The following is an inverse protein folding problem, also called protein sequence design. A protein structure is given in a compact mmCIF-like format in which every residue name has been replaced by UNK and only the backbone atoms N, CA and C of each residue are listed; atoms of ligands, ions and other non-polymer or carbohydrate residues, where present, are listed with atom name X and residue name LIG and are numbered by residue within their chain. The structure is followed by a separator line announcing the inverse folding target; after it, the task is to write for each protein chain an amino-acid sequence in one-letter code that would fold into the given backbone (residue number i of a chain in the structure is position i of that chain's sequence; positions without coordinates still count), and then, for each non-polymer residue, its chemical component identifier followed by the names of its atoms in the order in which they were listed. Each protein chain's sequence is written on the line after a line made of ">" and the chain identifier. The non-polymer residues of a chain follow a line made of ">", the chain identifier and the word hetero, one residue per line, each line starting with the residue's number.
data_IF_905302706091
#
_entry.id   IF_905302706091
#
_cell.length_a   1.000
_cell.length_b   1.000
_cell.length_c   1.000
_cell.angle_alpha   90.00
_cell.angle_beta   90.00
_cell.angle_gamma   90.00
#
_symmetry.space_group_name_H-M   'P 1'
#
loop_
_entity.id
_entity.type
_entity.pdbx_description
1 polymer ?
2 polymer ?
3 non-polymer ?
4 water ?
#
# COMPACT_ATOMS: atom_id res chain seq x y z
N UNK A 1 16.95 6.55 -6.41
CA UNK A 1 17.40 5.77 -5.27
C UNK A 1 16.69 4.46 -5.27
N UNK A 2 17.26 3.48 -4.56
CA UNK A 2 16.70 2.14 -4.38
C UNK A 2 16.32 2.03 -2.92
N UNK A 3 15.07 1.67 -2.66
CA UNK A 3 14.57 1.58 -1.29
C UNK A 3 14.19 0.16 -0.91
N UNK A 4 14.82 -0.35 0.14
CA UNK A 4 14.51 -1.70 0.65
C UNK A 4 13.26 -1.58 1.52
N UNK A 5 12.62 -2.71 1.83
CA UNK A 5 11.37 -2.67 2.60
C UNK A 5 11.38 -3.18 4.04
N UNK A 6 12.55 -3.16 4.68
CA UNK A 6 12.69 -3.61 6.08
C UNK A 6 11.97 -2.62 7.00
N UNK A 7 11.92 -1.37 6.56
CA UNK A 7 11.24 -0.30 7.31
C UNK A 7 10.22 0.30 6.35
N UNK A 8 9.20 0.98 6.89
CA UNK A 8 8.19 1.61 6.02
C UNK A 8 8.92 2.58 5.09
N UNK A 9 8.60 2.55 3.79
CA UNK A 9 9.23 3.44 2.81
C UNK A 9 8.73 4.87 2.91
N UNK A 10 9.09 5.52 4.02
CA UNK A 10 8.70 6.92 4.28
C UNK A 10 9.72 7.88 3.69
N UNK A 11 9.23 8.88 2.97
CA UNK A 11 10.12 9.89 2.38
C UNK A 11 9.55 11.27 2.65
N UNK A 12 10.40 12.28 2.52
CA UNK A 12 9.97 13.66 2.72
C UNK A 12 9.44 14.21 1.42
N UNK A 13 8.28 14.85 1.50
CA UNK A 13 7.66 15.46 0.33
C UNK A 13 7.44 16.94 0.63
N UNK A 14 7.34 17.74 -0.42
CA UNK A 14 7.09 19.18 -0.29
C UNK A 14 5.79 19.44 -1.00
N UNK A 15 4.86 20.07 -0.31
CA UNK A 15 3.56 20.37 -0.90
C UNK A 15 3.04 21.66 -0.30
N UNK A 16 2.53 22.54 -1.16
CA UNK A 16 2.01 23.82 -0.72
C UNK A 16 3.03 24.68 0.02
N UNK A 17 4.31 24.37 -0.17
CA UNK A 17 5.37 25.11 0.49
C UNK A 17 5.74 24.53 1.85
N UNK A 18 5.11 23.41 2.21
CA UNK A 18 5.37 22.73 3.50
C UNK A 18 6.08 21.39 3.30
N UNK A 19 6.76 20.92 4.34
CA UNK A 19 7.48 19.63 4.32
C UNK A 19 6.67 18.59 5.10
N UNK A 20 6.52 17.40 4.53
CA UNK A 20 5.78 16.32 5.20
C UNK A 20 6.37 14.95 4.92
N UNK A 21 6.06 13.98 5.78
CA UNK A 21 6.53 12.59 5.64
C UNK A 21 5.39 11.81 5.00
N UNK A 22 5.70 11.05 3.95
CA UNK A 22 4.67 10.26 3.27
C UNK A 22 5.21 8.90 2.86
N UNK A 23 4.32 7.92 2.91
CA UNK A 23 4.64 6.53 2.58
C UNK A 23 4.51 6.27 1.08
N UNK A 24 5.54 5.70 0.46
CA UNK A 24 5.48 5.35 -0.97
C UNK A 24 4.64 4.07 -0.96
N UNK A 25 3.42 4.20 -1.49
CA UNK A 25 2.42 3.13 -1.43
C UNK A 25 1.96 2.55 -2.76
N UNK A 26 2.55 1.43 -3.15
CA UNK A 26 2.18 0.77 -4.41
C UNK A 26 0.78 0.14 -4.38
N UNK A 27 0.24 -0.08 -3.17
CA UNK A 27 -1.08 -0.66 -3.04
C UNK A 27 -2.20 0.38 -2.98
N UNK A 28 -1.86 1.63 -3.23
CA UNK A 28 -2.84 2.72 -3.21
C UNK A 28 -3.00 3.31 -4.61
N UNK A 29 -4.24 3.42 -5.09
CA UNK A 29 -4.49 4.00 -6.42
C UNK A 29 -4.26 5.50 -6.36
N UNK A 30 -4.68 6.10 -5.25
CA UNK A 30 -4.60 7.55 -5.05
C UNK A 30 -3.61 7.99 -3.98
N UNK A 31 -3.41 9.31 -3.94
CA UNK A 31 -2.54 9.97 -2.96
C UNK A 31 -3.48 10.61 -1.95
N UNK A 32 -3.32 10.22 -0.68
CA UNK A 32 -4.17 10.72 0.40
C UNK A 32 -3.31 11.27 1.54
N UNK A 33 -3.54 12.53 1.88
CA UNK A 33 -2.81 13.20 2.95
C UNK A 33 -3.75 13.53 4.10
N UNK A 34 -3.19 13.60 5.30
CA UNK A 34 -3.97 13.95 6.50
C UNK A 34 -4.48 15.38 6.33
N UNK A 35 -5.52 15.73 7.08
CA UNK A 35 -6.12 17.07 7.00
C UNK A 35 -5.08 18.18 7.01
N UNK A 36 -5.16 19.03 5.99
CA UNK A 36 -4.26 20.18 5.84
C UNK A 36 -4.93 21.12 4.86
N UNK A 37 -4.55 22.39 4.90
CA UNK A 37 -5.13 23.39 3.99
C UNK A 37 -4.31 23.46 2.72
N UNK A 38 -5.01 23.42 1.59
CA UNK A 38 -4.36 23.49 0.28
C UNK A 38 -5.08 24.53 -0.56
N UNK A 39 -4.33 25.33 -1.31
CA UNK A 39 -4.92 26.36 -2.16
C UNK A 39 -5.76 25.74 -3.28
N UNK A 40 -6.78 26.47 -3.72
CA UNK A 40 -7.63 25.97 -4.78
C UNK A 40 -8.93 25.35 -4.30
N UNK A 41 -9.86 25.19 -5.23
CA UNK A 41 -11.17 24.61 -4.93
C UNK A 41 -11.07 23.09 -4.79
N UNK A 42 -11.90 22.53 -3.92
CA UNK A 42 -11.91 21.08 -3.71
C UNK A 42 -13.31 20.50 -3.90
N UNK A 43 -13.37 19.25 -4.32
CA UNK A 43 -14.65 18.57 -4.54
C UNK A 43 -14.75 17.41 -3.56
N UNK A 44 -15.95 17.18 -3.00
CA UNK A 44 -16.13 16.08 -2.05
C UNK A 44 -16.04 14.74 -2.79
N UNK A 45 -15.31 13.80 -2.22
CA UNK A 45 -15.16 12.47 -2.83
C UNK A 45 -15.11 11.40 -1.75
N UNK A 46 -15.36 10.16 -2.13
CA UNK A 46 -15.30 9.03 -1.20
C UNK A 46 -14.38 7.96 -1.75
N UNK A 47 -13.44 7.52 -0.92
CA UNK A 47 -12.48 6.46 -1.31
C UNK A 47 -12.54 5.32 -0.30
N UNK A 48 -12.10 4.15 -0.73
CA UNK A 48 -12.13 2.98 0.13
C UNK A 48 -10.77 2.48 0.55
N UNK A 49 -10.71 1.96 1.76
CA UNK A 49 -9.47 1.43 2.28
C UNK A 49 -9.74 0.05 2.85
N UNK A 50 -8.81 -0.47 3.64
CA UNK A 50 -8.97 -1.80 4.25
C UNK A 50 -10.14 -1.85 5.24
N UNK A 51 -10.37 -0.76 5.97
CA UNK A 51 -11.44 -0.73 6.95
C UNK A 51 -12.78 -0.20 6.48
N UNK A 52 -12.84 0.29 5.25
CA UNK A 52 -14.09 0.82 4.73
C UNK A 52 -13.90 2.08 3.92
N UNK A 53 -14.98 2.85 3.77
CA UNK A 53 -14.96 4.11 3.00
C UNK A 53 -14.89 5.35 3.87
N UNK A 54 -14.19 6.37 3.38
CA UNK A 54 -14.08 7.66 4.09
C UNK A 54 -14.38 8.79 3.12
N UNK A 55 -14.73 9.94 3.66
CA UNK A 55 -15.00 11.12 2.84
C UNK A 55 -13.72 11.94 2.79
N UNK A 56 -13.33 12.38 1.60
CA UNK A 56 -12.12 13.18 1.43
C UNK A 56 -12.39 14.41 0.60
N UNK A 57 -11.43 15.34 0.59
CA UNK A 57 -11.53 16.57 -0.20
C UNK A 57 -10.57 16.37 -1.35
N UNK A 58 -11.06 16.52 -2.58
CA UNK A 58 -10.24 16.34 -3.77
C UNK A 58 -9.68 17.63 -4.37
N UNK A 59 -8.35 17.70 -4.42
CA UNK A 59 -7.63 18.84 -4.99
C UNK A 59 -6.92 18.36 -6.25
N UNK A 60 -7.16 19.05 -7.36
CA UNK A 60 -6.55 18.68 -8.64
C UNK A 60 -5.34 19.52 -9.01
N UNK A 61 -4.51 18.96 -9.89
CA UNK A 61 -3.31 19.62 -10.42
C UNK A 61 -2.44 20.29 -9.34
N UNK A 62 -2.15 19.55 -8.27
CA UNK A 62 -1.33 20.06 -7.16
C UNK A 62 0.12 19.59 -7.29
N UNK A 63 1.07 20.54 -7.34
CA UNK A 63 2.49 20.17 -7.46
C UNK A 63 3.00 19.57 -6.14
N UNK A 64 3.70 18.45 -6.24
CA UNK A 64 4.25 17.76 -5.06
C UNK A 64 5.66 17.32 -5.39
N UNK A 65 6.60 17.65 -4.53
CA UNK A 65 7.99 17.24 -4.76
C UNK A 65 8.27 16.04 -3.86
N UNK A 66 8.55 14.90 -4.48
CA UNK A 66 8.82 13.65 -3.76
C UNK A 66 10.30 13.32 -3.83
N UNK A 67 11.00 13.52 -2.72
CA UNK A 67 12.45 13.24 -2.67
C UNK A 67 13.19 13.95 -3.81
N UNK A 68 12.82 15.20 -4.06
CA UNK A 68 13.47 15.96 -5.11
C UNK A 68 12.85 15.79 -6.49
N UNK A 69 11.99 14.79 -6.66
CA UNK A 69 11.34 14.55 -7.96
C UNK A 69 9.99 15.24 -8.05
N UNK A 70 9.79 15.98 -9.13
CA UNK A 70 8.55 16.73 -9.32
C UNK A 70 7.38 15.91 -9.87
N UNK A 71 6.19 16.23 -9.38
CA UNK A 71 4.95 15.59 -9.82
C UNK A 71 3.85 16.64 -9.64
N UNK A 72 2.82 16.56 -10.47
CA UNK A 72 1.68 17.49 -10.39
C UNK A 72 0.43 16.65 -10.66
N UNK A 73 -0.40 16.47 -9.65
CA UNK A 73 -1.59 15.68 -9.84
C UNK A 73 -2.62 15.85 -8.76
N UNK A 74 -3.58 14.93 -8.75
CA UNK A 74 -4.68 14.93 -7.77
C UNK A 74 -4.21 14.50 -6.38
N UNK A 75 -4.56 15.29 -5.38
CA UNK A 75 -4.20 14.99 -3.99
C UNK A 75 -5.50 14.98 -3.19
N UNK A 76 -5.71 13.93 -2.42
CA UNK A 76 -6.92 13.81 -1.58
C UNK A 76 -6.54 14.10 -0.12
N UNK A 77 -7.41 14.81 0.58
CA UNK A 77 -7.16 15.15 1.99
C UNK A 77 -8.29 14.61 2.84
N UNK A 78 -7.94 13.85 3.86
CA UNK A 78 -8.95 13.27 4.73
C UNK A 78 -8.35 12.48 5.87
N UNK A 79 -9.20 11.84 6.71
CA UNK A 79 -8.77 11.04 7.86
C UNK A 79 -8.07 9.73 7.51
N UNK A 80 -6.76 9.81 7.31
CA UNK A 80 -5.94 8.64 6.99
C UNK A 80 -4.93 8.45 8.13
N UNK A 81 -4.62 7.18 8.49
CA UNK A 81 -3.66 6.94 9.56
C UNK A 81 -2.25 7.46 9.25
N UNK A 82 -1.93 7.54 7.96
CA UNK A 82 -0.61 8.01 7.49
C UNK A 82 -0.72 8.65 6.10
N UNK A 83 0.17 9.60 5.81
CA UNK A 83 0.18 10.25 4.49
C UNK A 83 0.68 9.20 3.51
N UNK A 84 -0.03 9.02 2.40
CA UNK A 84 0.39 8.04 1.39
C UNK A 84 0.50 8.63 -0.02
N UNK A 85 1.56 8.24 -0.73
CA UNK A 85 1.79 8.67 -2.11
C UNK A 85 1.38 7.44 -2.92
N UNK A 86 0.28 7.56 -3.66
CA UNK A 86 -0.22 6.45 -4.45
C UNK A 86 0.31 6.38 -5.87
N UNK A 87 -0.18 5.41 -6.64
CA UNK A 87 0.26 5.20 -8.03
C UNK A 87 0.06 6.38 -8.97
N UNK A 88 -0.91 7.23 -8.68
CA UNK A 88 -1.16 8.38 -9.55
C UNK A 88 0.07 9.30 -9.62
N UNK A 89 0.81 9.40 -8.52
CA UNK A 89 2.01 10.24 -8.46
C UNK A 89 3.28 9.43 -8.63
N UNK A 90 3.25 8.18 -8.18
CA UNK A 90 4.42 7.30 -8.30
C UNK A 90 4.80 7.08 -9.76
N UNK A 91 3.81 7.01 -10.64
CA UNK A 91 4.07 6.82 -12.07
C UNK A 91 4.74 8.06 -12.66
N UNK A 92 4.38 9.23 -12.14
CA UNK A 92 4.95 10.49 -12.64
C UNK A 92 6.45 10.61 -12.37
N UNK A 93 6.90 10.04 -11.25
CA UNK A 93 8.34 10.08 -10.90
C UNK A 93 9.07 8.83 -11.39
N UNK A 94 8.37 7.99 -12.15
CA UNK A 94 8.97 6.78 -12.70
C UNK A 94 9.32 5.68 -11.71
N UNK A 95 8.52 5.54 -10.66
CA UNK A 95 8.75 4.51 -9.64
C UNK A 95 8.36 3.12 -10.15
N UNK A 96 9.18 2.12 -9.85
CA UNK A 96 8.90 0.73 -10.24
C UNK A 96 9.25 -0.21 -9.10
N UNK A 97 8.67 -1.41 -9.13
CA UNK A 97 8.96 -2.45 -8.13
C UNK A 97 9.91 -3.41 -8.82
N UNK A 98 10.98 -3.79 -8.13
CA UNK A 98 11.97 -4.71 -8.71
C UNK A 98 12.37 -5.82 -7.74
N UNK A 99 12.62 -7.00 -8.28
CA UNK A 99 13.05 -8.16 -7.48
C UNK A 99 13.54 -9.28 -8.39
N UNK B 1 12.20 -9.38 -11.99
CA UNK B 1 11.45 -8.61 -12.97
C UNK B 1 11.25 -7.23 -12.45
N UNK B 2 10.87 -6.30 -13.38
CA UNK B 2 10.58 -4.91 -13.05
C UNK B 2 9.11 -4.67 -13.29
N UNK B 3 8.40 -4.19 -12.27
CA UNK B 3 6.96 -3.94 -12.38
C UNK B 3 6.64 -2.45 -12.37
N UNK B 4 5.99 -1.97 -13.43
CA UNK B 4 5.61 -0.55 -13.52
C UNK B 4 4.30 -0.36 -12.77
N UNK B 5 3.97 0.89 -12.47
CA UNK B 5 2.76 1.15 -11.68
C UNK B 5 1.58 1.77 -12.42
N UNK B 6 1.55 1.58 -13.73
CA UNK B 6 0.44 2.11 -14.56
C UNK B 6 -0.85 1.44 -14.12
N UNK B 7 -0.72 0.17 -13.75
CA UNK B 7 -1.84 -0.64 -13.26
C UNK B 7 -1.47 -1.16 -11.87
N UNK B 8 -2.46 -1.65 -11.14
CA UNK B 8 -2.21 -2.21 -9.80
C UNK B 8 -1.23 -3.35 -9.98
N UNK B 9 -0.17 -3.38 -9.16
CA UNK B 9 0.83 -4.45 -9.26
C UNK B 9 0.33 -5.80 -8.75
N UNK B 10 -0.51 -6.45 -9.54
CA UNK B 10 -1.06 -7.78 -9.19
C UNK B 10 -0.20 -8.88 -9.77
N UNK B 11 0.12 -9.88 -8.96
CA UNK B 11 0.95 -11.01 -9.40
C UNK B 11 0.34 -12.30 -8.86
N UNK B 12 0.81 -13.43 -9.38
CA UNK B 12 0.31 -14.73 -8.92
C UNK B 12 1.13 -15.23 -7.74
N UNK B 13 0.44 -15.72 -6.73
CA UNK B 13 1.10 -16.28 -5.54
C UNK B 13 0.52 -17.67 -5.31
N UNK B 14 1.23 -18.49 -4.54
CA UNK B 14 0.74 -19.82 -4.20
C UNK B 14 0.82 -19.98 -2.69
N UNK B 15 -0.30 -20.32 -2.09
CA UNK B 15 -0.39 -20.52 -0.64
C UNK B 15 -1.40 -21.63 -0.38
N UNK B 16 -1.03 -22.55 0.51
CA UNK B 16 -1.91 -23.65 0.85
C UNK B 16 -2.32 -24.46 -0.36
N UNK B 17 -1.40 -24.59 -1.32
CA UNK B 17 -1.67 -25.35 -2.53
C UNK B 17 -2.47 -24.61 -3.59
N UNK B 18 -3.02 -23.46 -3.24
CA UNK B 18 -3.83 -22.67 -4.20
C UNK B 18 -3.07 -21.51 -4.85
N UNK B 19 -3.42 -21.23 -6.11
CA UNK B 19 -2.81 -20.11 -6.85
C UNK B 19 -3.78 -18.94 -6.75
N UNK B 20 -3.25 -17.76 -6.44
CA UNK B 20 -4.09 -16.55 -6.31
C UNK B 20 -3.41 -15.31 -6.88
N UNK B 21 -4.21 -14.27 -7.09
CA UNK B 21 -3.70 -12.99 -7.59
C UNK B 21 -3.63 -12.09 -6.37
N UNK B 22 -2.48 -11.47 -6.15
CA UNK B 22 -2.31 -10.58 -5.00
C UNK B 22 -1.59 -9.30 -5.38
N UNK B 23 -1.88 -8.26 -4.60
CA UNK B 23 -1.31 -6.92 -4.79
C UNK B 23 0.00 -6.77 -4.01
N UNK B 24 1.09 -6.44 -4.71
CA UNK B 24 2.39 -6.21 -4.05
C UNK B 24 2.26 -4.82 -3.43
N UNK B 25 2.16 -4.78 -2.11
CA UNK B 25 1.93 -3.52 -1.41
C UNK B 25 3.01 -3.03 -0.44
N UNK B 26 3.76 -2.02 -0.87
CA UNK B 26 4.82 -1.42 -0.05
C UNK B 26 4.24 -0.63 1.13
N UNK B 27 2.94 -0.34 1.06
CA UNK B 27 2.27 0.39 2.13
C UNK B 27 1.58 -0.50 3.15
N UNK B 28 1.81 -1.81 3.05
CA UNK B 28 1.22 -2.77 3.98
C UNK B 28 2.28 -3.39 4.88
N UNK B 29 2.10 -3.25 6.19
CA UNK B 29 3.04 -3.84 7.16
C UNK B 29 2.93 -5.35 7.13
N UNK B 30 1.70 -5.84 6.97
CA UNK B 30 1.40 -7.28 6.98
C UNK B 30 0.79 -7.77 5.68
N UNK B 31 0.77 -9.09 5.53
CA UNK B 31 0.20 -9.76 4.36
C UNK B 31 -1.22 -10.15 4.75
N UNK B 32 -2.20 -9.64 4.01
CA UNK B 32 -3.62 -9.92 4.30
C UNK B 32 -4.28 -10.60 3.11
N UNK B 33 -4.84 -11.78 3.35
CA UNK B 33 -5.50 -12.54 2.27
C UNK B 33 -7.00 -12.62 2.50
N UNK B 34 -7.78 -12.72 1.43
CA UNK B 34 -9.24 -12.84 1.58
C UNK B 34 -9.59 -14.19 2.21
N UNK B 35 -10.75 -14.25 2.87
CA UNK B 35 -11.21 -15.47 3.57
C UNK B 35 -10.90 -16.80 2.87
N UNK B 36 -10.24 -17.68 3.61
CA UNK B 36 -9.88 -19.02 3.13
C UNK B 36 -9.60 -19.88 4.36
N UNK B 37 -10.10 -21.11 4.34
CA UNK B 37 -9.92 -22.01 5.49
C UNK B 37 -8.60 -22.77 5.52
N UNK B 38 -7.56 -22.08 5.95
CA UNK B 38 -6.22 -22.68 6.08
C UNK B 38 -6.18 -23.54 7.32
N UNK B 39 -5.51 -24.70 7.24
CA UNK B 39 -5.45 -25.53 8.45
C UNK B 39 -4.38 -24.94 9.39
N UNK B 40 -4.48 -25.26 10.67
CA UNK B 40 -3.52 -24.76 11.61
C UNK B 40 -4.07 -23.86 12.69
N UNK B 41 -3.26 -23.68 13.74
CA UNK B 41 -3.63 -22.83 14.86
C UNK B 41 -3.46 -21.38 14.41
N UNK B 42 -4.32 -20.51 14.91
CA UNK B 42 -4.26 -19.09 14.57
C UNK B 42 -4.58 -18.27 15.81
N UNK B 43 -4.24 -16.99 15.76
CA UNK B 43 -4.52 -16.08 16.88
C UNK B 43 -5.34 -14.92 16.33
N UNK B 44 -6.26 -14.38 17.13
CA UNK B 44 -7.07 -13.26 16.65
C UNK B 44 -6.24 -11.97 16.60
N UNK B 45 -6.50 -11.13 15.60
CA UNK B 45 -5.76 -9.88 15.46
C UNK B 45 -6.61 -8.82 14.77
N UNK B 46 -6.27 -7.56 15.02
CA UNK B 46 -6.96 -6.42 14.40
C UNK B 46 -5.94 -5.56 13.66
N UNK B 47 -6.23 -5.27 12.40
CA UNK B 47 -5.36 -4.43 11.57
C UNK B 47 -6.20 -3.27 11.04
N UNK B 48 -5.56 -2.13 10.82
CA UNK B 48 -6.29 -0.98 10.35
C UNK B 48 -5.72 -0.33 9.11
N UNK B 49 -6.39 0.72 8.67
CA UNK B 49 -5.97 1.46 7.50
C UNK B 49 -7.04 2.49 7.23
N UNK B 50 -7.19 2.90 5.99
CA UNK B 50 -8.23 3.88 5.66
C UNK B 50 -9.59 3.24 5.92
N UNK B 51 -10.44 3.94 6.67
CA UNK B 51 -11.76 3.40 6.95
C UNK B 51 -11.88 2.78 8.33
N UNK B 52 -10.76 2.38 8.91
CA UNK B 52 -10.81 1.78 10.23
C UNK B 52 -10.09 0.46 10.34
N UNK B 53 -10.50 -0.34 11.32
CA UNK B 53 -9.90 -1.66 11.59
C UNK B 53 -10.83 -2.81 11.22
N UNK B 54 -10.25 -3.98 11.00
CA UNK B 54 -11.02 -5.21 10.69
C UNK B 54 -10.39 -6.33 11.50
N UNK B 55 -11.19 -7.33 11.84
CA UNK B 55 -10.69 -8.48 12.61
C UNK B 55 -10.18 -9.53 11.63
N UNK B 56 -9.01 -10.07 11.93
CA UNK B 56 -8.41 -11.10 11.08
C UNK B 56 -7.82 -12.21 11.93
N UNK B 57 -7.57 -13.36 11.31
CA UNK B 57 -6.97 -14.50 12.01
C UNK B 57 -5.53 -14.54 11.55
N UNK B 58 -4.63 -14.62 12.52
CA UNK B 58 -3.20 -14.66 12.23
C UNK B 58 -2.65 -16.08 12.19
N UNK B 59 -2.03 -16.43 11.06
CA UNK B 59 -1.40 -17.75 10.85
C UNK B 59 0.10 -17.52 10.69
N UNK B 60 0.92 -18.28 11.41
CA UNK B 60 2.38 -18.11 11.32
C UNK B 60 3.08 -19.20 10.54
N UNK B 61 4.28 -18.88 10.06
CA UNK B 61 5.11 -19.82 9.30
C UNK B 61 4.40 -20.48 8.13
N UNK B 62 3.70 -19.68 7.33
CA UNK B 62 2.98 -20.21 6.17
C UNK B 62 3.83 -20.01 4.91
N UNK B 63 4.06 -21.10 4.16
CA UNK B 63 4.85 -21.04 2.92
C UNK B 63 4.07 -20.31 1.83
N UNK B 64 4.68 -19.28 1.26
CA UNK B 64 4.04 -18.51 0.19
C UNK B 64 5.04 -18.28 -0.93
N UNK B 65 4.65 -18.66 -2.14
CA UNK B 65 5.51 -18.48 -3.31
C UNK B 65 5.00 -17.29 -4.10
N UNK B 66 5.85 -16.29 -4.28
CA UNK B 66 5.49 -15.06 -5.00
C UNK B 66 6.26 -14.96 -6.30
N UNK B 67 5.57 -15.25 -7.40
CA UNK B 67 6.18 -15.20 -8.74
C UNK B 67 7.41 -16.10 -8.82
N UNK B 68 7.28 -17.32 -8.30
CA UNK B 68 8.39 -18.25 -8.33
C UNK B 68 9.42 -18.07 -7.23
N UNK B 69 9.26 -17.02 -6.42
CA UNK B 69 10.18 -16.76 -5.31
C UNK B 69 9.54 -17.26 -4.02
N UNK B 70 10.21 -18.19 -3.36
CA UNK B 70 9.70 -18.76 -2.11
C UNK B 70 9.88 -17.81 -0.94
N UNK B 71 8.93 -17.87 -0.02
CA UNK B 71 8.95 -17.05 1.19
C UNK B 71 8.13 -17.80 2.23
N UNK B 72 8.31 -17.45 3.49
CA UNK B 72 7.56 -18.10 4.57
C UNK B 72 7.39 -17.13 5.72
N UNK B 73 6.15 -16.94 6.15
CA UNK B 73 5.92 -16.02 7.24
C UNK B 73 4.49 -15.95 7.70
N UNK B 74 4.19 -14.87 8.40
CA UNK B 74 2.86 -14.61 8.96
C UNK B 74 1.89 -14.12 7.90
N UNK B 75 0.72 -14.75 7.86
CA UNK B 75 -0.33 -14.39 6.91
C UNK B 75 -1.61 -14.15 7.70
N UNK B 76 -2.28 -13.05 7.39
CA UNK B 76 -3.54 -12.71 8.06
C UNK B 76 -4.67 -13.01 7.08
N UNK B 77 -5.76 -13.58 7.59
CA UNK B 77 -6.92 -13.94 6.77
C UNK B 77 -8.14 -13.24 7.35
N UNK B 78 -8.82 -12.46 6.51
CA UNK B 78 -9.99 -11.74 6.97
C UNK B 78 -10.79 -11.19 5.82
N UNK B 79 -11.86 -10.45 6.11
CA UNK B 79 -12.73 -9.85 5.09
C UNK B 79 -12.10 -8.68 4.32
N UNK B 80 -11.04 -8.97 3.58
CA UNK B 80 -10.37 -7.94 2.78
C UNK B 80 -10.89 -8.02 1.34
N UNK B 81 -11.01 -6.86 0.67
CA UNK B 81 -11.50 -6.87 -0.72
C UNK B 81 -10.49 -7.44 -1.71
N UNK B 82 -9.21 -7.40 -1.34
CA UNK B 82 -8.14 -7.90 -2.21
C UNK B 82 -7.01 -8.58 -1.42
N UNK B 83 -6.32 -9.51 -2.07
CA UNK B 83 -5.18 -10.21 -1.44
C UNK B 83 -4.01 -9.24 -1.48
N UNK B 84 -3.41 -9.01 -0.32
CA UNK B 84 -2.29 -8.05 -0.21
C UNK B 84 -1.01 -8.67 0.33
N UNK B 85 0.07 -8.57 -0.44
CA UNK B 85 1.37 -9.07 0.02
C UNK B 85 2.10 -7.86 0.60
N UNK B 86 2.30 -7.88 1.91
CA UNK B 86 2.94 -6.79 2.61
C UNK B 86 4.44 -6.92 2.71
N UNK B 87 5.06 -5.94 3.36
CA UNK B 87 6.52 -5.89 3.53
C UNK B 87 7.16 -7.10 4.20
N UNK B 88 6.43 -7.76 5.10
CA UNK B 88 6.98 -8.95 5.78
C UNK B 88 7.39 -10.06 4.80
N UNK B 89 6.73 -10.12 3.65
CA UNK B 89 7.07 -11.13 2.64
C UNK B 89 7.88 -10.54 1.48
N UNK B 90 7.66 -9.25 1.20
CA UNK B 90 8.38 -8.55 0.12
C UNK B 90 9.88 -8.47 0.39
N UNK B 91 10.24 -8.27 1.66
CA UNK B 91 11.66 -8.20 2.04
C UNK B 91 12.34 -9.53 1.77
N UNK B 92 11.60 -10.62 1.99
CA UNK B 92 12.12 -11.98 1.78
C UNK B 92 12.42 -12.31 0.32
N UNK B 93 11.75 -11.63 -0.60
CA UNK B 93 11.99 -11.89 -2.03
C UNK B 93 12.88 -10.82 -2.65
N UNK B 94 13.49 -10.01 -1.78
CA UNK B 94 14.39 -8.95 -2.20
C UNK B 94 13.76 -7.87 -3.04
N UNK B 95 12.53 -7.49 -2.71
CA UNK B 95 11.82 -6.45 -3.46
C UNK B 95 12.24 -5.05 -3.02
N UNK B 96 12.45 -4.17 -3.99
CA UNK B 96 12.84 -2.77 -3.73
C UNK B 96 12.02 -1.79 -4.57
N UNK B 97 11.99 -0.54 -4.12
CA UNK B 97 11.31 0.54 -4.85
C UNK B 97 12.44 1.30 -5.52
N UNK B 98 12.31 1.56 -6.81
CA UNK B 98 13.36 2.28 -7.55
C UNK B 98 12.82 3.42 -8.39
N UNK B 99 13.50 4.56 -8.32
CA UNK B 99 13.15 5.75 -9.12
C UNK B 99 14.31 6.74 -9.16
N UNK C 1 -7.34 1.75 -1.52
CA UNK C 1 -6.09 2.35 -1.03
C UNK C 1 -5.71 1.63 0.26
N UNK C 2 -4.74 0.72 0.15
CA UNK C 2 -4.26 -0.08 1.29
C UNK C 2 -2.84 0.36 1.66
N UNK C 3 -2.94 2.14 3.38
CA UNK C 3 -2.08 1.44 4.34
C UNK C 3 -2.70 0.24 5.06
N UNK C 4 -1.82 -0.56 5.63
CA UNK C 4 -2.20 -1.72 6.44
C UNK C 4 -1.26 -1.57 7.62
N UNK C 5 -1.81 -1.16 8.76
CA UNK C 5 -1.01 -0.98 9.98
C UNK C 5 -1.42 -2.00 11.05
N UNK C 6 -0.43 -2.63 11.68
X LIG D 1 18.35 11.12 -6.99
X LIG D 1 18.38 12.25 -7.90
X LIG D 1 18.49 9.89 -7.74
X LIG D 1 17.07 11.10 -6.31
X LIG D 1 19.43 11.22 -6.03
X LIG E 1 6.61 26.17 -4.52
X LIG E 1 8.06 26.29 -4.48
X LIG E 1 6.25 24.95 -5.22
X LIG E 1 6.06 27.32 -5.22
X LIG E 1 6.08 26.13 -3.17
X LIG F 1 -17.66 -4.80 17.62
X LIG F 1 -16.21 -4.78 17.73
X LIG F 1 -18.06 -6.00 16.91
X LIG F 1 -18.11 -3.63 16.90
X LIG F 1 -18.25 -4.81 18.95
#
# INVERSE_FOLDING_TARGET
>A
PQITLWQRPLVTIRIGGQLKEALLDTGADDTVLEEMNLPGKWKPKMIGGIGGFIKVRQYDQIPVEIXGHKAIGTVLVGPTPVNIIGRNLLTQIGXTLNF
>B
PQITLWQRPLVTIRIGGQLKEALLDTGADDTVLEEMNLPGKWKPKMIGGIGGFIKVRQYDQIPVEIXGHKAIGTVLVGPTPVNIIGRNLLTQIGXTLNF
>C
NXPIVX
>D hetero
1 SO4 S O1 O2 O3 O4
>E hetero
1 SO4 S O1 O2 O3 O4
>F hetero
1 SO4 S O1 O2 O3 O4
#
